data_IF_444664720092
#
_entry.id   IF_444664720092
#
_cell.length_a   1.000
_cell.length_b   1.000
_cell.length_c   1.000
_cell.angle_alpha   90.00
_cell.angle_beta   90.00
_cell.angle_gamma   90.00
#
_symmetry.space_group_name_H-M   'P 1'
#
loop_
_entity.id
_entity.type
_entity.pdbx_description
1 polymer ?
#
# COMPACT_ATOMS: atom_id res chain seq x y z
N UNK A 1 -40.84 -7.35 -11.61
CA UNK A 1 -40.38 -8.59 -10.91
C UNK A 1 -38.57 -7.55 -11.19
N UNK A 2 -38.52 -7.79 -12.52
CA UNK A 2 -37.27 -7.21 -13.26
C UNK A 2 -36.52 -5.57 -12.85
N UNK A 3 -37.20 -4.54 -13.53
CA UNK A 3 -37.98 -3.53 -13.23
C UNK A 3 -37.78 -3.18 -11.59
N UNK A 4 -38.52 -4.06 -10.96
CA UNK A 4 -38.07 -3.16 -9.25
C UNK A 4 -37.09 -3.61 -8.40
N UNK A 5 -36.13 -5.06 -9.27
CA UNK A 5 -34.97 -5.13 -8.78
C UNK A 5 -34.25 -4.16 -9.54
N UNK A 6 -33.96 -3.69 -10.35
CA UNK A 6 -33.12 -2.55 -11.01
C UNK A 6 -33.02 -1.35 -10.20
N UNK A 7 -34.74 -0.91 -9.94
CA UNK A 7 -34.82 -0.03 -9.08
C UNK A 7 -34.48 -0.10 -7.61
N UNK A 8 -34.09 -1.36 -7.12
CA UNK A 8 -33.80 -1.65 -5.72
C UNK A 8 -32.10 -1.58 -5.76
N UNK A 9 -31.81 -1.95 -6.83
CA UNK A 9 -29.94 -1.74 -6.88
C UNK A 9 -29.42 -0.72 -7.53
N UNK A 10 -30.42 0.41 -8.04
CA UNK A 10 -30.36 1.75 -8.65
C UNK A 10 -30.31 2.97 -6.76
N UNK A 11 -31.28 2.25 -6.14
CA UNK A 11 -30.94 3.10 -4.80
C UNK A 11 -30.41 2.67 -4.01
N UNK A 12 -30.20 1.47 -3.55
CA UNK A 12 -29.02 0.63 -3.13
C UNK A 12 -27.36 1.92 -3.43
N UNK A 13 -26.74 2.13 -4.95
CA UNK A 13 -25.75 2.37 -5.39
C UNK A 13 -25.88 3.70 -5.10
N UNK A 14 -27.05 4.88 -5.14
CA UNK A 14 -27.10 6.32 -4.85
C UNK A 14 -26.97 6.46 -3.35
N UNK A 15 -27.63 5.36 -2.58
CA UNK A 15 -27.01 5.72 -0.91
C UNK A 15 -25.52 4.87 -0.94
N UNK A 16 -25.06 4.29 -1.83
CA UNK A 16 -23.68 3.87 -1.31
C UNK A 16 -22.67 5.18 -1.54
N UNK A 17 -23.07 5.96 -3.09
CA UNK A 17 -22.64 7.19 -3.53
C UNK A 17 -22.77 8.64 -2.46
N UNK A 18 -23.71 8.42 -1.49
CA UNK A 18 -23.92 9.32 -0.64
C UNK A 18 -23.08 9.46 0.52
N UNK A 19 -23.51 8.26 0.82
CA UNK A 19 -22.32 7.66 1.71
C UNK A 19 -21.07 8.25 1.82
N UNK A 20 -20.61 7.74 0.44
CA UNK A 20 -19.33 8.14 -0.01
C UNK A 20 -18.58 9.69 -0.05
N UNK A 21 -19.65 10.61 -0.94
CA UNK A 21 -19.71 11.86 -0.93
C UNK A 21 -19.43 12.71 -0.16
N UNK A 22 -20.38 12.17 1.81
CA UNK A 22 -20.13 12.60 2.98
C UNK A 22 -18.68 12.49 3.25
N UNK A 23 -18.53 11.38 3.71
CA UNK A 23 -16.65 11.02 3.55
C UNK A 23 -15.92 12.22 3.30
N UNK A 24 -15.83 11.96 2.26
CA UNK A 24 -15.20 13.02 1.51
C UNK A 24 -14.88 14.46 1.85
N UNK A 25 -16.33 14.96 1.74
CA UNK A 25 -16.51 16.05 2.29
C UNK A 25 -16.24 15.73 4.24
N UNK A 26 -16.39 15.40 4.83
CA UNK A 26 -16.18 15.26 6.08
C UNK A 26 -14.36 15.64 6.09
N UNK A 27 -13.79 13.96 5.40
CA UNK A 27 -12.42 14.35 4.89
C UNK A 27 -12.04 15.72 4.54
N UNK A 28 -12.17 16.65 3.74
CA UNK A 28 -12.22 17.69 3.24
C UNK A 28 -11.99 18.77 4.50
N UNK A 29 -13.25 18.74 4.85
CA UNK A 29 -13.71 19.62 6.16
C UNK A 29 -12.65 19.74 7.34
N UNK A 30 -12.38 18.53 7.91
CA UNK A 30 -11.28 18.24 8.88
C UNK A 30 -9.86 18.74 8.17
N UNK A 31 -9.23 18.79 7.22
CA UNK A 31 -7.96 19.17 6.61
C UNK A 31 -8.33 20.68 6.63
N UNK A 32 -9.44 21.23 6.35
CA UNK A 32 -9.40 23.09 5.99
C UNK A 32 -9.14 23.35 7.44
N UNK A 33 -10.38 22.75 8.72
CA UNK A 33 -10.11 23.37 9.86
C UNK A 33 -8.53 22.88 10.45
N UNK A 34 -7.88 21.85 10.37
CA UNK A 34 -6.50 21.89 11.13
C UNK A 34 -5.47 23.20 9.81
N UNK A 35 -5.99 23.43 8.95
CA UNK A 35 -4.89 24.24 8.09
C UNK A 35 -5.72 25.51 9.23
N UNK A 36 -6.80 26.18 9.59
CA UNK A 36 -6.74 27.28 10.33
C UNK A 36 -6.69 27.33 11.50
N UNK A 37 -6.44 26.16 12.10
CA UNK A 37 -5.89 26.35 13.52
C UNK A 37 -4.41 25.84 13.73
N UNK A 38 -3.91 25.68 12.89
CA UNK A 38 -2.13 26.12 11.95
C UNK A 38 -2.23 27.67 11.58
N UNK A 39 -2.95 28.23 11.66
CA UNK A 39 -2.74 29.81 11.70
C UNK A 39 -1.95 30.83 12.01
N UNK A 40 -1.52 30.28 13.62
CA UNK A 40 -0.84 30.76 14.13
C UNK A 40 0.79 30.03 14.79
N UNK A 41 0.98 28.67 13.43
CA UNK A 41 1.78 28.15 13.85
C UNK A 41 3.17 27.66 12.67
N UNK A 42 3.21 28.62 11.54
CA UNK A 42 4.38 29.06 10.42
C UNK A 42 5.58 29.57 11.52
N UNK A 43 5.24 29.89 12.40
CA UNK A 43 6.48 29.74 13.89
C UNK A 43 6.71 28.42 14.64
N UNK A 44 7.56 27.47 13.52
CA UNK A 44 9.02 27.14 13.87
C UNK A 44 9.46 25.60 13.03
N UNK A 45 9.04 25.48 12.15
CA UNK A 45 9.91 24.04 10.90
C UNK A 45 11.08 23.99 11.51
N UNK A 46 11.59 25.33 11.81
CA UNK A 46 13.19 25.62 12.59
C UNK A 46 13.77 24.61 14.19
N UNK A 47 12.51 24.18 14.66
CA UNK A 47 12.66 23.46 16.24
C UNK A 47 12.18 21.89 16.24
N UNK A 48 11.09 21.63 15.09
CA UNK A 48 10.83 20.36 15.07
C UNK A 48 11.69 19.12 15.10
N UNK A 49 11.89 18.33 15.45
CA UNK A 49 12.26 17.26 15.57
C UNK A 49 12.67 16.70 14.37
N UNK A 50 13.76 16.30 13.64
CA UNK A 50 13.38 15.21 12.36
C UNK A 50 12.19 13.82 12.24
N UNK A 51 12.37 13.41 13.27
CA UNK A 51 11.01 12.24 13.87
C UNK A 51 9.64 13.16 14.10
N UNK A 52 9.16 14.13 14.39
CA UNK A 52 8.19 14.80 14.04
C UNK A 52 7.45 15.14 12.46
N UNK A 53 8.70 15.82 11.93
CA UNK A 53 8.30 16.29 10.48
C UNK A 53 8.19 14.42 9.66
N UNK A 54 8.36 13.73 10.29
CA UNK A 54 8.93 12.49 9.61
C UNK A 54 7.08 11.36 9.54
N UNK A 55 6.71 11.64 10.92
CA UNK A 55 5.72 11.83 11.56
C UNK A 55 4.23 11.97 11.11
N UNK A 56 4.56 13.50 10.83
CA UNK A 56 3.26 14.35 10.12
C UNK A 56 3.34 13.92 8.61
N UNK A 57 4.69 14.26 7.84
CA UNK A 57 4.85 13.53 6.44
C UNK A 57 4.08 11.67 6.38
N UNK A 58 3.83 11.31 7.26
CA UNK A 58 3.34 9.55 6.90
C UNK A 58 2.08 9.87 7.64
N UNK A 59 1.29 10.93 8.62
CA UNK A 59 0.11 10.89 8.51
C UNK A 59 -0.43 11.51 7.22
N UNK A 60 0.12 12.71 6.74
CA UNK A 60 -0.64 13.35 5.33
C UNK A 60 -0.56 12.15 4.11
N UNK A 61 0.25 11.63 3.91
CA UNK A 61 0.27 10.67 3.03
C UNK A 61 -0.69 9.45 3.11
N UNK A 62 -0.79 9.17 4.75
CA UNK A 62 -1.83 8.50 4.97
C UNK A 62 -3.51 8.61 4.44
N UNK A 63 -3.62 9.73 4.96
CA UNK A 63 -4.75 10.86 5.06
C UNK A 63 -4.92 10.82 3.01
N UNK A 64 -4.09 11.59 2.31
CA UNK A 64 -4.10 11.65 0.89
C UNK A 64 -4.58 10.25 0.22
N UNK A 65 -3.92 8.97 0.94
CA UNK A 65 -3.80 7.68 0.37
C UNK A 65 -5.55 7.45 0.72
N UNK A 66 -6.17 7.16 2.10
CA UNK A 66 -7.46 7.13 2.01
C UNK A 66 -8.18 8.14 1.03
N UNK A 67 -8.17 8.85 0.83
CA UNK A 67 -9.11 10.31 0.24
C UNK A 67 -9.40 9.55 -0.85
N UNK A 68 -7.68 9.13 -2.01
CA UNK A 68 -7.91 8.95 -3.49
C UNK A 68 -8.35 7.53 -3.52
N UNK A 69 -8.17 6.61 -2.39
CA UNK A 69 -9.39 5.13 -2.55
C UNK A 69 -10.99 5.72 -2.36
N UNK A 70 -11.51 6.05 -1.70
CA UNK A 70 -12.84 6.93 -1.50
C UNK A 70 -13.00 7.20 -2.68
N UNK A 71 -12.19 8.21 -3.27
CA UNK A 71 -12.49 9.10 -4.78
C UNK A 71 -12.59 7.78 -5.67
N UNK A 72 -12.20 7.05 -5.76
CA UNK A 72 -11.76 5.63 -6.46
C UNK A 72 -13.19 4.68 -6.78
N UNK A 73 -13.80 4.63 -5.33
CA UNK A 73 -15.13 3.65 -5.15
C UNK A 73 -16.22 4.46 -5.61
N UNK A 74 -16.18 5.96 -4.99
CA UNK A 74 -16.73 7.07 -5.87
C UNK A 74 -17.13 6.58 -7.45
N UNK A 75 -15.95 6.59 -8.15
CA UNK A 75 -15.84 6.64 -9.55
C UNK A 75 -16.59 5.50 -9.83
N UNK A 76 -15.96 4.17 -9.39
CA UNK A 76 -16.79 3.25 -9.20
C UNK A 76 -18.40 3.09 -9.24
N UNK A 77 -18.90 3.56 -8.19
CA UNK A 77 -20.29 3.58 -8.28
C UNK A 77 -21.06 4.49 -9.35
N UNK A 78 -20.64 5.75 -9.43
CA UNK A 78 -21.11 6.63 -10.55
C UNK A 78 -21.15 5.52 -11.52
N UNK A 79 -19.91 5.32 -12.32
CA UNK A 79 -19.73 3.67 -13.53
C UNK A 79 -20.81 2.65 -13.44
N UNK A 80 -21.55 2.33 -12.30
CA UNK A 80 -22.04 1.30 -11.77
C UNK A 80 -23.54 1.94 -12.03
N UNK A 81 -23.87 3.33 -11.72
CA UNK A 81 -25.04 3.69 -11.88
C UNK A 81 -25.57 4.29 -13.60
N UNK A 82 -24.57 4.47 -14.29
CA UNK A 82 -24.14 4.82 -16.00
C UNK A 82 -24.81 3.24 -16.42
N UNK A 83 -24.38 1.87 -16.08
CA UNK A 83 -24.74 0.67 -16.26
C UNK A 83 -26.36 0.66 -16.21
N UNK A 84 -26.75 1.03 -15.35
CA UNK A 84 -28.01 0.72 -14.90
C UNK A 84 -28.77 1.54 -16.40
N UNK A 85 -28.18 2.53 -16.16
CA UNK A 85 -28.85 3.76 -17.38
C UNK A 85 -28.73 2.97 -18.56
N UNK A 86 -27.60 2.44 -19.17
CA UNK A 86 -27.53 1.87 -20.07
C UNK A 86 -28.09 0.11 -20.68
N UNK A 87 -28.62 -0.13 -19.64
CA UNK A 87 -29.28 -1.61 -18.95
C UNK A 87 -28.03 -2.99 -19.37
N UNK A 88 -26.84 -2.03 -19.32
CA UNK A 88 -25.76 -3.56 -19.02
C UNK A 88 -25.61 -3.77 -17.56
N UNK A 89 -26.02 -3.29 -16.60
CA UNK A 89 -25.70 -3.74 -15.50
C UNK A 89 -25.84 -4.73 -15.15
N UNK A 90 -24.70 -5.60 -14.22
CA UNK A 90 -25.30 -7.39 -13.72
C UNK A 90 -24.62 -8.00 -14.60
N UNK A 91 -23.73 -7.35 -15.67
CA UNK A 91 -22.98 -8.12 -16.51
C UNK A 91 -21.29 -8.06 -16.37
N UNK A 92 -20.91 -9.36 -16.66
CA UNK A 92 -18.97 -9.54 -16.04
C UNK A 92 -18.47 -8.76 -17.15
N UNK A 93 -17.74 -7.83 -16.93
CA UNK A 93 -17.05 -7.20 -18.04
C UNK A 93 -15.57 -8.16 -18.72
N UNK A 94 -15.38 -9.18 -17.69
CA UNK A 94 -14.23 -9.96 -18.44
C UNK A 94 -14.76 -11.16 -19.01
N UNK A 95 -16.08 -11.78 -18.79
CA UNK A 95 -16.75 -12.90 -19.36
C UNK A 95 -18.07 -12.69 -20.14
N UNK A 96 -17.93 -11.75 -19.81
CA UNK A 96 -19.48 -11.35 -20.64
C UNK A 96 -20.92 -12.27 -19.85
N UNK A 97 -20.37 -12.76 -18.55
CA UNK A 97 -21.65 -13.78 -17.79
C UNK A 97 -22.25 -12.88 -16.97
N UNK A 98 -23.71 -13.04 -16.49
CA UNK A 98 -24.66 -12.45 -15.40
C UNK A 98 -23.67 -12.60 -14.02
N UNK A 99 -23.42 -11.77 -13.26
CA UNK A 99 -23.24 -11.85 -12.24
C UNK A 99 -24.32 -12.38 -11.12
N UNK A 100 -24.35 -13.14 -10.15
CA UNK A 100 -24.73 -13.39 -9.42
C UNK A 100 -25.67 -12.37 -8.62
N UNK A 101 -26.91 -12.51 -8.44
CA UNK A 101 -28.13 -11.82 -7.55
C UNK A 101 -27.16 -11.26 -5.94
N UNK A 102 -26.91 -12.57 -5.70
CA UNK A 102 -26.38 -12.37 -3.86
C UNK A 102 -25.14 -11.41 -4.07
N UNK A 103 -24.36 -11.40 -4.75
CA UNK A 103 -22.90 -10.89 -5.14
C UNK A 103 -23.52 -9.15 -4.87
N UNK A 104 -24.20 -8.93 -5.82
CA UNK A 104 -24.81 -7.56 -6.38
C UNK A 104 -25.55 -6.91 -5.34
N UNK A 105 -25.98 -8.00 -4.44
CA UNK A 105 -26.35 -7.20 -3.43
C UNK A 105 -25.88 -6.77 -2.14
N UNK A 106 -24.65 -7.59 -2.25
CA UNK A 106 -23.49 -7.16 -1.06
C UNK A 106 -22.31 -6.09 -1.82
N UNK A 107 -22.26 -6.50 -2.78
CA UNK A 107 -21.21 -5.31 -3.50
C UNK A 107 -21.96 -4.92 -4.82
N UNK A 108 -22.55 -3.56 -4.50
CA UNK A 108 -23.42 -3.54 -5.99
C UNK A 108 -22.78 -2.60 -7.21
N UNK A 109 -21.03 -2.63 -6.87
CA UNK A 109 -20.40 -1.95 -7.76
C UNK A 109 -19.47 -2.68 -8.27
N UNK A 110 -19.87 -4.66 -8.17
CA UNK A 110 -18.75 -5.24 -8.45
C UNK A 110 -19.16 -5.40 -10.18
N UNK A 111 -17.44 -5.24 -11.02
CA UNK A 111 -17.37 -5.43 -11.87
C UNK A 111 -17.36 -6.83 -12.51
N UNK A 112 -16.88 -7.84 -12.03
CA UNK A 112 -16.59 -9.53 -12.40
C UNK A 112 -17.62 -10.04 -11.43
N UNK A 113 -17.65 -11.10 -12.22
CA UNK A 113 -18.39 -12.53 -11.53
C UNK A 113 -16.92 -13.05 -10.31
N UNK A 114 -17.88 -13.95 -9.77
CA UNK A 114 -16.50 -14.66 -8.60
C UNK A 114 -15.83 -15.27 -9.16
N UNK A 115 -16.03 -16.20 -10.30
CA UNK A 115 -14.22 -16.75 -11.15
C UNK A 115 -13.35 -16.32 -11.93
N UNK A 116 -13.94 -14.87 -12.34
CA UNK A 116 -12.98 -13.81 -13.01
C UNK A 116 -12.50 -13.03 -11.76
N UNK A 117 -13.19 -12.78 -11.02
CA UNK A 117 -12.57 -11.80 -9.33
C UNK A 117 -11.40 -13.00 -8.82
N UNK A 118 -11.94 -14.30 -8.39
CA UNK A 118 -10.57 -15.12 -8.33
C UNK A 118 -9.52 -15.14 -9.18
N UNK A 119 -9.79 -15.41 -10.34
CA UNK A 119 -8.37 -15.52 -11.05
C UNK A 119 -7.81 -14.00 -11.14
N UNK A 120 -8.42 -12.61 -11.08
CA UNK A 120 -7.12 -11.76 -10.65
C UNK A 120 -6.67 -11.60 -9.60
N UNK A 121 -7.10 -11.92 -8.35
CA UNK A 121 -6.52 -12.62 -7.04
C UNK A 121 -5.96 -13.29 -7.22
N UNK A 122 -5.94 -14.33 -7.80
CA UNK A 122 -4.70 -15.42 -8.03
C UNK A 122 -3.17 -14.68 -8.85
N UNK A 123 -3.46 -13.81 -9.90
CA UNK A 123 -2.60 -13.52 -10.90
C UNK A 123 -2.07 -12.49 -9.83
N UNK A 124 -2.59 -11.55 -8.57
CA UNK A 124 -1.91 -10.48 -7.92
C UNK A 124 -1.00 -11.20 -7.10
N UNK A 125 -1.81 -12.94 -6.35
CA UNK A 125 -0.95 -13.49 -5.28
C UNK A 125 0.57 -14.24 -5.97
N UNK A 126 0.40 -14.26 -7.38
CA UNK A 126 1.47 -14.94 -8.05
C UNK A 126 2.48 -14.00 -8.46
N UNK A 127 2.08 -12.85 -8.85
CA UNK A 127 2.69 -11.68 -9.14
C UNK A 127 3.68 -10.69 -7.70
N UNK A 128 2.81 -11.22 -6.63
CA UNK A 128 3.51 -11.06 -5.01
C UNK A 128 4.31 -12.33 -5.00
N UNK A 129 4.39 -13.47 -4.96
CA UNK A 129 4.84 -14.33 -4.55
C UNK A 129 5.89 -14.04 -5.41
N UNK A 130 6.34 -14.27 -6.66
CA UNK A 130 7.45 -13.42 -7.70
C UNK A 130 8.41 -13.00 -7.02
N UNK A 131 8.41 -12.69 -5.33
CA UNK A 131 9.45 -11.88 -4.71
C UNK A 131 10.84 -11.76 -5.81
N UNK A 132 10.94 -12.47 -6.42
CA UNK A 132 12.76 -12.95 -7.11
C UNK A 132 12.25 -12.06 -8.20
N UNK A 133 12.10 -11.30 -8.60
CA UNK A 133 11.98 -11.21 -10.18
C UNK A 133 11.59 -9.24 -10.02
N UNK A 134 11.10 -8.63 -9.02
CA UNK A 134 11.18 -7.33 -8.81
C UNK A 134 12.05 -6.34 -7.14
N UNK A 135 12.82 -7.33 -7.24
CA UNK A 135 14.09 -7.05 -5.91
C UNK A 135 15.12 -6.91 -6.86
N UNK A 136 15.56 -5.93 -6.73
CA UNK A 136 17.39 -5.27 -7.37
C UNK A 136 17.86 -6.48 -7.56
N UNK A 137 18.46 -6.41 -8.60
CA UNK A 137 19.34 -7.61 -9.33
C UNK A 137 20.69 -8.39 -8.07
N UNK A 138 20.97 -7.24 -7.13
CA UNK A 138 21.75 -7.05 -6.36
C UNK A 138 21.55 -8.16 -5.13
N UNK A 139 20.07 -7.96 -4.88
CA UNK A 139 19.57 -9.02 -3.64
C UNK A 139 19.43 -10.63 -4.27
N UNK A 140 19.34 -10.63 -5.48
CA UNK A 140 20.02 -12.38 -5.83
C UNK A 140 21.40 -12.55 -5.41
N UNK A 141 22.25 -11.54 -5.57
CA UNK A 141 23.73 -11.93 -4.94
C UNK A 141 23.88 -11.84 -3.67
N UNK A 142 23.24 -11.44 -2.89
CA UNK A 142 23.17 -11.18 -1.14
C UNK A 142 22.06 -12.14 -0.86
N UNK A 143 22.81 -13.94 -0.96
CA UNK A 143 22.47 -14.59 -0.57
C UNK A 143 23.09 -14.86 1.18
N UNK A 144 22.41 -14.74 1.83
CA UNK A 144 22.43 -14.49 2.91
C UNK A 144 23.70 -15.97 3.35
N UNK A 145 23.67 -17.06 3.17
CA UNK A 145 24.29 -18.51 3.00
C UNK A 145 25.60 -18.02 1.71
N UNK A 146 25.88 -16.89 1.15
CA UNK A 146 26.94 -16.82 0.86
C UNK A 146 27.93 -15.70 1.51
N UNK A 147 27.13 -14.89 2.16
CA UNK A 147 27.91 -14.15 3.56
C UNK A 147 29.23 -15.13 4.65
N UNK A 148 29.08 -16.57 4.24
CA UNK A 148 29.29 -17.11 5.07
C UNK A 148 30.11 -18.46 4.26
N UNK A 149 30.42 -18.18 2.96
CA UNK A 149 31.47 -19.45 2.17
C UNK A 149 33.27 -18.44 2.05
N UNK A 150 33.44 -18.53 3.46
CA UNK A 150 34.77 -18.62 3.49
C UNK A 150 35.07 -19.59 5.07
N UNK A 151 35.26 -20.34 5.46
CA UNK A 151 35.57 -21.60 6.84
C UNK A 151 35.93 -20.17 7.66
N UNK A 152 35.22 -20.32 8.69
CA UNK A 152 35.45 -20.04 10.14
C UNK A 152 35.39 -18.33 10.25
N UNK A 153 35.23 -17.68 11.71
CA UNK A 153 34.37 -16.76 11.87
C UNK A 153 35.94 -16.06 11.95
N UNK A 154 36.58 -15.67 11.02
CA UNK A 154 37.94 -15.09 10.45
C UNK A 154 37.95 -13.34 10.24
N UNK A 155 36.35 -12.81 10.22
CA UNK A 155 36.70 -11.51 9.84
C UNK A 155 36.91 -11.22 11.87
N UNK A 156 36.17 -11.36 12.57
CA UNK A 156 36.38 -10.47 14.18
C UNK A 156 38.02 -11.30 14.50
N UNK A 157 38.62 -12.82 13.94
CA UNK A 157 40.10 -12.78 14.00
C UNK A 157 41.28 -12.38 13.55
N UNK A 158 40.77 -11.87 12.46
CA UNK A 158 41.68 -10.91 11.29
C UNK A 158 41.50 -9.77 11.87
N UNK A 159 40.34 -8.69 12.21
CA UNK A 159 40.10 -7.87 13.03
C UNK A 159 41.17 -7.91 14.61
N UNK A 160 41.23 -8.78 15.35
CA UNK A 160 41.93 -9.35 16.10
C UNK A 160 43.35 -9.23 16.06
N UNK A 161 43.72 -9.93 14.99
CA UNK A 161 45.09 -9.65 14.62
C UNK A 161 45.88 -8.97 13.64
N UNK A 162 44.91 -8.00 13.02
CA UNK A 162 45.70 -6.56 12.30
C UNK A 162 45.34 -5.60 13.26
N UNK A 163 43.67 -5.61 13.77
CA UNK A 163 43.02 -4.18 14.51
C UNK A 163 43.37 -3.99 15.56
N UNK A 164 44.06 -4.86 16.34
CA UNK A 164 44.73 -3.79 18.21
C UNK A 164 45.43 -2.84 17.35
N UNK A 165 45.62 -1.56 18.05
CA UNK A 165 45.90 -0.39 17.30
C UNK A 165 47.52 -0.52 18.10
N UNK A 166 48.05 -1.70 18.13
CA UNK A 166 49.65 -2.28 18.45
C UNK A 166 50.72 -1.84 17.69
N UNK A 167 51.61 -1.28 17.86
CA UNK A 167 52.22 -0.23 16.80
C UNK A 167 53.51 -1.91 17.09
N UNK A 168 54.72 -1.57 16.31
CA UNK A 168 56.16 -2.22 16.28
C UNK A 168 55.99 -2.47 17.60
N UNK A 169 56.39 -1.31 18.52
CA UNK A 169 56.63 -1.06 19.39
C UNK A 169 56.09 -2.01 20.84
N UNK A 170 54.94 -2.83 20.61
CA UNK A 170 54.02 -2.91 21.84
C UNK A 170 54.58 -4.86 22.08
N UNK A 171 54.35 -5.28 20.80
CA UNK A 171 54.86 -7.10 20.54
C UNK A 171 56.18 -6.19 21.11
N UNK A 172 56.49 -6.87 22.42
CA UNK A 172 58.02 -6.84 22.57
C UNK A 172 58.56 -8.14 22.50
N UNK A 173 59.79 -7.45 21.54
CA UNK A 173 60.65 -8.14 20.38
C UNK A 173 61.49 -9.16 22.24
N UNK A 174 61.81 -10.36 21.58
CA UNK A 174 62.59 -11.45 22.21
C UNK A 174 63.97 -11.41 21.85
N UNK A 175 64.68 -10.15 22.72
CA UNK A 175 66.31 -10.31 22.43
C UNK A 175 66.83 -11.43 22.69
N UNK A 176 67.16 -11.64 21.29
CA UNK A 176 68.45 -12.36 20.88
C UNK A 176 69.74 -12.74 21.63
N UNK A 177 70.54 -13.32 22.23
CA UNK A 177 71.38 -13.13 22.74
C UNK A 177 72.66 -12.99 21.73
#
# INVERSE_FOLDING_TARGET
>A
MEAEKMNHYKHLLQQHKENREDIIDDMETLSLADNDNHGSSELSNYDNHRAEIASELFDKEHQMGLKNLEEHELKELELSLKKIENGTYGTCESCGKDIDSKRLELLPQAKLCIDCAKEADNFIADIKGDKKKRRPSEEQVIHSSNLNDSAMGDQFHVLMEYGSADSHHDIGGKIIH
#
